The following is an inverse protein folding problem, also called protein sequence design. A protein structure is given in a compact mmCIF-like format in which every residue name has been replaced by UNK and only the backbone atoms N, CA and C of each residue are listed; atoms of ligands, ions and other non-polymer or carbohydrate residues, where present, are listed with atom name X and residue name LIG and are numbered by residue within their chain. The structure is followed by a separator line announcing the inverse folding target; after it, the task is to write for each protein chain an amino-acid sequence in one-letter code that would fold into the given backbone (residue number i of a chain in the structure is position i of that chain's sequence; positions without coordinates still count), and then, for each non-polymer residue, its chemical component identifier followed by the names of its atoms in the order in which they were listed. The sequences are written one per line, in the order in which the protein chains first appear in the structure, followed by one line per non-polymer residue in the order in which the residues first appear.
data_IF_276412396502
#
_entry.id   IF_276412396502
#
_cell.length_a   1.000
_cell.length_b   1.000
_cell.length_c   1.000
_cell.angle_alpha   90.00
_cell.angle_beta   90.00
_cell.angle_gamma   90.00
#
_symmetry.space_group_name_H-M   'P 1'
#
loop_
_entity.id
_entity.type
_entity.pdbx_description
1 polymer ?
#
# COMPACT_ATOMS: atom_id res chain seq x y z
N UNK A 1 0.00 -3.24 -22.63
CA UNK A 1 -1.09 -3.01 -21.76
C UNK A 1 -1.76 -4.13 -21.23
N UNK A 2 -3.22 -4.00 -21.71
CA UNK A 2 -4.40 -4.48 -21.23
C UNK A 2 -4.12 -5.79 -20.79
N UNK A 3 -3.17 -6.61 -22.00
CA UNK A 3 -2.82 -8.13 -21.34
C UNK A 3 -1.62 -8.79 -20.15
N UNK A 4 -1.14 -7.44 -20.23
CA UNK A 4 0.22 -7.35 -19.38
C UNK A 4 -0.60 -6.98 -17.79
N UNK A 5 -1.22 -6.00 -17.95
CA UNK A 5 -1.95 -5.64 -16.60
C UNK A 5 -3.04 -6.84 -16.70
N UNK A 6 -3.80 -7.46 -16.93
CA UNK A 6 -4.48 -8.62 -17.02
C UNK A 6 -3.43 -9.80 -15.88
N UNK A 7 -1.96 -9.78 -16.22
CA UNK A 7 -0.94 -11.04 -16.28
C UNK A 7 -0.72 -10.35 -14.84
N UNK A 8 -1.06 -9.22 -14.25
CA UNK A 8 0.13 -8.65 -13.12
C UNK A 8 -1.74 -8.72 -12.17
N UNK A 9 -2.88 -8.46 -12.39
CA UNK A 9 -3.76 -8.53 -11.92
C UNK A 9 -3.84 -9.80 -11.22
N UNK A 10 -4.21 -10.89 -12.06
CA UNK A 10 -4.74 -12.42 -11.57
C UNK A 10 -3.39 -12.77 -10.89
N UNK A 11 -1.94 -12.30 -11.28
CA UNK A 11 -1.23 -12.72 -10.14
C UNK A 11 -1.29 -12.06 -8.79
N UNK A 12 -1.90 -10.61 -8.53
CA UNK A 12 -1.79 -10.33 -7.16
C UNK A 12 -2.92 -10.95 -6.28
N UNK A 13 -4.34 -11.49 -7.39
CA UNK A 13 -5.63 -11.83 -6.66
C UNK A 13 -5.83 -12.60 -6.09
N UNK A 14 -4.71 -13.91 -5.53
CA UNK A 14 -4.59 -14.81 -3.94
C UNK A 14 -4.45 -13.99 -3.08
N UNK A 15 -3.42 -13.31 -3.39
CA UNK A 15 -2.63 -12.02 -2.27
C UNK A 15 -4.02 -11.09 -1.73
N UNK A 16 -5.09 -10.55 -2.18
CA UNK A 16 -6.04 -9.95 -2.01
C UNK A 16 -6.90 -10.58 -1.86
N UNK A 17 -7.09 -12.30 -1.93
CA UNK A 17 -7.95 -12.33 -1.06
C UNK A 17 -7.98 -13.15 0.42
N UNK A 18 -7.04 -13.27 0.20
CA UNK A 18 -6.23 -13.68 1.58
C UNK A 18 -5.98 -12.42 2.62
N UNK A 19 -5.74 -11.53 1.87
CA UNK A 19 -5.29 -10.00 2.79
C UNK A 19 -6.37 -9.83 3.97
N UNK A 20 -6.53 -9.75 5.35
CA UNK A 20 -7.21 -9.61 5.86
C UNK A 20 -8.21 -8.19 6.09
N UNK A 21 -7.55 -7.49 5.64
CA UNK A 21 -8.46 -6.16 5.06
C UNK A 21 -9.16 -6.16 4.06
N UNK A 22 -10.74 -6.72 3.98
CA UNK A 22 -11.71 -6.48 2.90
C UNK A 22 -12.01 -5.46 2.08
N UNK A 23 -11.78 -4.18 2.48
CA UNK A 23 -11.64 -2.79 1.99
C UNK A 23 -10.67 -2.27 2.51
N UNK A 24 -9.69 -1.51 1.35
CA UNK A 24 -8.67 -0.73 1.33
C UNK A 24 -8.45 -0.04 0.03
N UNK A 25 -7.38 1.20 0.04
CA UNK A 25 -7.64 2.19 -0.94
C UNK A 25 -6.14 2.43 -0.62
N UNK A 26 -5.44 2.27 -2.67
CA UNK A 26 -4.06 2.38 -2.40
C UNK A 26 -4.06 3.61 -3.53
N UNK A 27 -3.07 4.59 -3.07
CA UNK A 27 -2.82 5.69 -3.57
C UNK A 27 -1.23 5.86 -3.82
N UNK A 28 -0.42 5.99 -5.14
CA UNK A 28 0.84 6.37 -5.01
C UNK A 28 1.03 7.53 -5.81
N UNK A 29 1.88 8.35 -4.56
CA UNK A 29 2.09 9.61 -5.22
C UNK A 29 3.31 9.78 -5.93
N UNK A 30 4.04 9.32 -7.07
CA UNK A 30 4.86 9.96 -7.98
C UNK A 30 5.96 10.81 -7.83
N UNK A 31 5.32 12.19 -7.06
CA UNK A 31 6.01 13.43 -6.99
C UNK A 31 6.73 13.33 -5.92
N UNK A 32 6.24 12.70 -5.08
CA UNK A 32 6.88 12.37 -3.15
C UNK A 32 7.52 11.01 -3.56
N UNK A 33 7.40 9.94 -4.49
CA UNK A 33 7.42 8.87 -4.17
C UNK A 33 7.09 8.03 -3.07
N UNK A 34 5.94 8.08 -2.67
CA UNK A 34 4.91 7.03 -1.41
C UNK A 34 3.60 7.20 -1.92
N UNK A 35 3.98 5.73 -1.39
CA UNK A 35 2.90 5.06 -1.67
C UNK A 35 1.98 4.98 -0.39
N UNK A 36 0.56 5.36 -0.40
CA UNK A 36 -0.40 5.40 1.27
C UNK A 36 -1.27 3.94 0.64
N UNK A 37 -1.29 3.29 1.90
CA UNK A 37 -2.78 1.93 1.65
C UNK A 37 -3.42 2.85 2.97
N UNK A 38 -4.79 2.58 2.90
CA UNK A 38 -5.71 3.27 3.75
C UNK A 38 -6.63 2.21 3.58
N UNK A 39 -6.80 1.83 5.09
CA UNK A 39 -7.28 0.61 5.26
C UNK A 39 -8.91 0.50 5.82
N UNK A 40 -9.15 1.72 6.16
CA UNK A 40 -10.19 2.84 6.26
C UNK A 40 -10.61 4.02 5.31
N UNK A 41 -11.73 4.41 5.21
CA UNK A 41 -11.98 5.86 4.73
C UNK A 41 -12.82 6.53 5.39
N UNK A 42 -13.53 7.34 6.31
CA UNK A 42 -12.34 8.64 6.91
C UNK A 42 -10.79 7.65 7.12
N UNK A 43 -10.01 7.54 7.02
CA UNK A 43 -8.91 6.85 8.08
C UNK A 43 -8.70 7.84 9.47
N UNK A 44 -8.98 8.58 9.63
CA UNK A 44 -8.57 9.93 10.57
C UNK A 44 -7.91 9.04 11.55
N UNK A 45 -6.38 9.30 11.28
CA UNK A 45 -5.17 8.47 12.45
C UNK A 45 -5.03 9.75 13.24
N UNK A 46 -4.62 9.24 14.51
CA UNK A 46 -4.17 10.05 15.65
C UNK A 46 -2.88 9.69 15.45
N UNK A 47 -2.31 8.85 15.18
CA UNK A 47 -1.08 8.72 15.46
C UNK A 47 -0.13 7.89 14.26
N UNK A 48 0.96 7.80 14.69
CA UNK A 48 2.27 7.59 13.49
C UNK A 48 3.38 7.02 13.91
N UNK A 49 3.64 5.30 13.82
CA UNK A 49 4.70 4.41 14.21
C UNK A 49 5.65 4.40 13.22
N UNK A 50 6.93 4.48 13.58
CA UNK A 50 8.01 3.95 12.22
C UNK A 50 8.51 2.69 12.71
N UNK A 51 8.34 1.67 11.89
CA UNK A 51 7.72 0.37 12.06
C UNK A 51 9.38 -0.43 11.58
N UNK A 52 10.02 -0.18 10.02
CA UNK A 52 11.11 0.13 9.66
C UNK A 52 11.81 1.00 8.80
N UNK A 53 12.72 0.62 7.68
CA UNK A 53 13.09 2.14 7.02
C UNK A 53 12.64 2.52 5.62
N UNK A 54 11.25 3.23 6.17
CA UNK A 54 10.57 4.06 5.06
C UNK A 54 9.04 3.27 5.15
N UNK A 55 8.99 2.91 6.44
CA UNK A 55 7.77 2.24 6.63
C UNK A 55 6.89 2.81 7.66
N UNK A 56 5.51 3.31 7.11
CA UNK A 56 5.13 4.31 8.48
C UNK A 56 3.72 3.44 8.90
N UNK A 57 3.49 3.36 9.79
CA UNK A 57 2.37 2.46 10.51
C UNK A 57 1.49 3.63 10.92
N UNK A 58 -0.40 3.52 10.35
CA UNK A 58 -1.04 4.69 10.26
C UNK A 58 -1.97 4.32 11.89
N UNK A 59 -1.94 5.07 13.25
CA UNK A 59 -3.01 4.58 14.14
C UNK A 59 -4.09 5.47 14.55
N UNK A 60 -5.07 5.03 14.55
CA UNK A 60 -6.79 5.38 15.33
C UNK A 60 -6.66 4.86 16.86
N UNK A 61 -6.04 5.63 18.07
CA UNK A 61 -6.07 4.86 19.33
C UNK A 61 -5.17 3.35 18.64
N UNK A 62 -5.34 1.97 19.28
CA UNK A 62 -4.90 1.26 19.20
C UNK A 62 -5.06 0.25 17.98
N UNK A 63 -5.93 1.09 17.00
CA UNK A 63 -6.10 0.43 15.76
C UNK A 63 -5.72 0.98 14.80
N UNK A 64 -4.69 -0.02 13.65
CA UNK A 64 -4.02 0.48 12.36
C UNK A 64 -4.99 0.63 11.27
N UNK A 65 -4.63 1.99 11.07
CA UNK A 65 -6.34 2.34 9.93
C UNK A 65 -5.32 2.45 8.89
N UNK A 66 -3.99 2.07 8.16
CA UNK A 66 -3.00 2.71 7.15
C UNK A 66 -1.38 2.45 7.03
N UNK A 67 -1.15 2.51 6.46
CA UNK A 67 0.39 2.72 6.19
C UNK A 67 1.24 3.50 5.04
N UNK A 68 2.01 4.08 5.26
CA UNK A 68 2.64 5.11 4.33
C UNK A 68 4.03 4.57 4.15
N UNK A 69 4.19 4.14 2.76
CA UNK A 69 5.57 3.55 2.51
C UNK A 69 6.45 4.73 1.54
N UNK A 70 7.62 5.44 1.75
CA UNK A 70 8.14 6.06 1.57
C UNK A 70 9.40 5.47 0.72
N UNK A 71 9.79 6.02 -0.45
CA UNK A 71 10.93 5.95 -1.31
C UNK A 71 10.30 4.33 -1.96
N UNK A 72 9.03 4.55 -2.48
CA UNK A 72 8.33 3.24 -2.75
C UNK A 72 8.85 2.98 -4.37
N UNK A 73 9.14 3.34 -4.67
CA UNK A 73 10.05 3.16 -6.32
C UNK A 73 10.48 1.83 -5.88
N UNK A 74 11.29 2.06 -4.93
CA UNK A 74 12.58 0.50 -4.57
C UNK A 74 11.97 -0.59 -4.07
N UNK A 75 10.33 -0.83 -4.06
CA UNK A 75 9.93 -1.87 -4.13
C UNK A 75 9.17 -2.48 -5.89
N UNK A 76 9.55 -1.81 -7.02
CA UNK A 76 8.91 -1.78 -8.09
C UNK A 76 9.84 -3.25 -8.71
N UNK A 77 9.46 -4.13 -9.59
CA UNK A 77 10.03 -5.11 -9.69
C UNK A 77 10.81 -4.72 -11.14
N UNK A 78 12.23 -4.66 -11.32
CA UNK A 78 12.85 -4.11 -12.20
C UNK A 78 12.04 -5.91 -13.90
N UNK A 79 11.37 -5.06 -14.46
CA UNK A 79 11.31 -5.69 -15.64
C UNK A 79 12.48 -5.91 -15.96
N UNK A 80 13.08 -6.58 -16.45
CA UNK A 80 14.21 -6.91 -17.20
C UNK A 80 13.46 -6.92 -18.87
N UNK A 81 14.29 -6.03 -19.84
CA UNK A 81 13.52 -5.79 -21.01
C UNK A 81 14.03 -6.37 -22.15
#
# INVERSE_FOLDING_TARGET
MAEELRRMVVGVVPVLLDFPVKRFHVDYDEEADVLYISFERPQKATDTEIADEGILLRYRGSKLVGMTVLNASRFKVKVQG
#
